data_IF_101403565950
#
_entry.id   IF_101403565950
#
_cell.length_a   1.000
_cell.length_b   1.000
_cell.length_c   1.000
_cell.angle_alpha   90.00
_cell.angle_beta   90.00
_cell.angle_gamma   90.00
#
_symmetry.space_group_name_H-M   'P 1'
#
loop_
_entity.id
_entity.type
_entity.pdbx_description
1 polymer ?
#
# COMPACT_ATOMS: atom_id res chain seq x y z
N UNK A 1 15.81 26.29 -54.29
CA UNK A 1 17.03 26.26 -53.34
C UNK A 1 16.71 24.10 -52.84
N UNK A 2 17.64 23.41 -53.47
CA UNK A 2 17.61 22.04 -52.94
C UNK A 2 17.86 21.53 -51.15
N UNK A 3 17.57 19.97 -51.04
CA UNK A 3 17.88 19.21 -50.30
C UNK A 3 18.07 19.50 -49.06
N UNK A 4 17.60 18.62 -48.25
CA UNK A 4 18.08 17.58 -47.17
C UNK A 4 17.65 16.46 -46.91
N UNK A 5 17.73 15.34 -47.47
CA UNK A 5 17.62 13.90 -47.08
C UNK A 5 18.43 13.85 -45.49
N UNK A 6 17.80 13.04 -44.45
CA UNK A 6 18.44 12.09 -43.53
C UNK A 6 18.52 10.93 -43.52
N UNK A 7 19.19 9.88 -42.97
CA UNK A 7 19.04 8.73 -43.13
C UNK A 7 18.50 7.64 -43.13
N UNK A 8 18.14 6.83 -43.68
CA UNK A 8 17.68 5.17 -42.82
C UNK A 8 19.13 4.77 -42.17
N UNK A 9 18.78 4.09 -40.41
CA UNK A 9 19.78 3.46 -40.31
C UNK A 9 19.05 1.77 -39.64
N UNK A 10 19.91 1.31 -40.95
CA UNK A 10 19.55 -0.37 -40.88
C UNK A 10 20.79 -0.97 -39.77
N UNK A 11 20.10 -2.06 -39.16
CA UNK A 11 21.10 -2.87 -38.21
C UNK A 11 20.72 -3.91 -37.30
N UNK A 12 20.22 -4.52 -37.49
CA UNK A 12 21.12 -6.13 -38.21
C UNK A 12 21.85 -6.45 -36.78
N UNK A 13 20.89 -7.69 -36.11
CA UNK A 13 21.95 -8.93 -35.30
C UNK A 13 22.45 -8.71 -34.16
N UNK A 14 22.32 -9.36 -33.44
CA UNK A 14 22.13 -10.82 -32.74
C UNK A 14 22.17 -11.20 -31.30
N UNK A 15 21.66 -12.30 -30.93
CA UNK A 15 21.28 -12.77 -30.11
C UNK A 15 22.73 -13.47 -28.93
N UNK A 16 22.78 -13.04 -28.24
CA UNK A 16 24.09 -13.42 -27.35
C UNK A 16 23.55 -14.06 -25.93
N UNK A 17 23.87 -15.65 -26.17
CA UNK A 17 23.70 -16.87 -25.02
C UNK A 17 25.03 -17.29 -24.59
N UNK A 18 25.53 -16.96 -23.61
CA UNK A 18 27.05 -17.70 -23.56
C UNK A 18 26.67 -19.21 -22.65
N UNK A 19 27.02 -20.43 -23.70
CA UNK A 19 27.75 -20.97 -23.23
C UNK A 19 28.31 -21.67 -22.43
N UNK A 20 27.68 -23.17 -22.46
CA UNK A 20 28.30 -24.25 -21.59
C UNK A 20 29.52 -24.52 -21.42
N UNK A 21 30.12 -24.23 -20.04
CA UNK A 21 31.45 -25.17 -19.67
C UNK A 21 31.22 -26.70 -19.86
N UNK A 22 32.37 -26.76 -20.84
CA UNK A 22 33.28 -28.06 -21.33
C UNK A 22 34.10 -28.88 -19.75
N UNK A 23 33.61 -30.49 -20.27
CA UNK A 23 34.30 -30.90 -18.98
C UNK A 23 36.25 -30.59 -19.31
N UNK A 24 36.43 -30.97 -18.25
CA UNK A 24 37.93 -30.87 -18.41
C UNK A 24 39.07 -32.31 -18.86
N UNK A 25 39.12 -32.87 -19.38
CA UNK A 25 39.78 -33.86 -19.89
C UNK A 25 41.20 -34.29 -18.73
N UNK A 26 41.56 -35.34 -18.56
CA UNK A 26 42.95 -35.49 -18.07
C UNK A 26 43.74 -36.16 -19.02
N UNK A 27 45.24 -35.30 -18.36
CA UNK A 27 46.17 -36.23 -19.47
C UNK A 27 46.70 -37.10 -19.06
N UNK A 28 47.74 -37.72 -19.73
CA UNK A 28 48.35 -39.51 -19.53
C UNK A 28 49.28 -39.85 -18.73
N UNK A 29 48.95 -41.08 -18.51
CA UNK A 29 50.22 -42.07 -18.35
C UNK A 29 51.96 -41.88 -17.78
N UNK A 30 52.34 -41.99 -16.62
CA UNK A 30 53.17 -42.41 -16.42
C UNK A 30 53.69 -43.79 -16.24
N UNK A 31 55.44 -44.13 -16.64
CA UNK A 31 55.46 -45.45 -16.38
C UNK A 31 56.14 -46.01 -15.71
N UNK A 32 55.54 -47.37 -15.18
CA UNK A 32 55.88 -48.44 -14.01
C UNK A 32 58.25 -48.20 -14.21
N UNK A 33 58.05 -48.39 -12.95
CA UNK A 33 59.93 -49.07 -12.58
C UNK A 33 59.54 -49.76 -11.38
N UNK A 34 60.09 -50.67 -11.85
CA UNK A 34 60.00 -52.11 -10.69
C UNK A 34 61.27 -52.10 -9.61
N UNK A 35 60.35 -51.77 -9.05
CA UNK A 35 61.32 -51.83 -7.51
C UNK A 35 60.53 -52.45 -6.05
N UNK A 36 61.36 -53.28 -5.55
CA UNK A 36 61.44 -54.22 -4.32
C UNK A 36 59.80 -54.78 -4.10
N UNK A 37 59.29 -55.78 -3.92
CA UNK A 37 58.09 -56.12 -3.51
C UNK A 37 58.00 -56.55 -1.72
N UNK A 38 59.18 -56.42 -1.34
CA UNK A 38 59.17 -56.68 0.13
C UNK A 38 58.81 -55.58 1.00
N UNK A 39 59.63 -54.06 0.84
CA UNK A 39 59.37 -53.34 1.45
C UNK A 39 58.11 -52.57 1.18
N UNK A 40 57.38 -52.30 -0.27
CA UNK A 40 56.43 -51.95 -0.47
C UNK A 40 55.11 -52.84 0.71
N UNK A 41 54.96 -53.81 0.46
CA UNK A 41 53.58 -54.22 1.57
C UNK A 41 53.70 -54.04 2.81
N UNK A 42 55.14 -53.82 3.78
CA UNK A 42 55.07 -53.19 5.40
C UNK A 42 54.31 -51.41 4.85
N UNK A 43 55.33 -50.56 3.91
CA UNK A 43 54.64 -48.90 3.54
C UNK A 43 52.76 -49.32 3.50
N UNK A 44 52.59 -50.05 2.90
CA UNK A 44 51.17 -50.23 2.10
C UNK A 44 50.21 -50.54 3.37
N UNK A 45 50.60 -51.47 4.40
CA UNK A 45 49.98 -51.62 5.52
C UNK A 45 50.07 -50.37 6.56
N UNK A 46 51.48 -49.85 6.75
CA UNK A 46 51.22 -48.71 7.87
C UNK A 46 50.17 -47.39 6.68
N UNK A 47 50.13 -47.12 5.61
CA UNK A 47 49.51 -45.96 5.27
C UNK A 47 48.53 -46.29 5.06
N UNK A 48 47.64 -47.38 5.06
CA UNK A 48 46.45 -47.93 4.87
C UNK A 48 45.60 -47.84 6.50
N UNK A 49 46.64 -48.17 7.21
CA UNK A 49 46.02 -47.60 9.04
C UNK A 49 46.23 -46.43 8.96
N UNK A 50 46.66 -44.96 8.43
CA UNK A 50 47.06 -44.01 8.58
C UNK A 50 45.86 -43.19 7.53
N UNK A 51 45.18 -44.11 6.84
CA UNK A 51 44.31 -43.35 5.97
C UNK A 51 42.93 -43.00 7.22
N UNK A 52 43.28 -41.09 7.08
CA UNK A 52 42.31 -40.63 7.95
C UNK A 52 40.81 -41.19 7.54
N UNK A 53 40.22 -42.00 8.44
CA UNK A 53 38.88 -42.10 8.49
C UNK A 53 37.95 -41.24 7.99
N UNK A 54 37.28 -40.73 7.04
CA UNK A 54 36.84 -39.30 6.51
C UNK A 54 35.59 -40.14 7.25
N UNK A 55 35.47 -39.28 8.56
CA UNK A 55 34.14 -39.31 9.58
C UNK A 55 33.08 -38.36 8.67
N UNK A 56 32.54 -39.28 7.71
CA UNK A 56 31.18 -38.42 7.16
C UNK A 56 30.58 -37.87 7.94
N UNK A 57 30.90 -36.26 8.32
CA UNK A 57 30.51 -35.79 8.94
C UNK A 57 28.82 -35.49 8.13
N UNK A 58 28.05 -36.39 9.42
CA UNK A 58 26.25 -36.80 9.43
C UNK A 58 25.96 -35.36 9.41
N UNK A 59 25.42 -34.90 8.03
CA UNK A 59 25.17 -33.89 7.85
C UNK A 59 23.58 -33.64 8.73
N UNK A 60 23.69 -32.80 10.00
CA UNK A 60 22.53 -33.00 10.68
C UNK A 60 21.51 -31.98 10.24
N UNK A 61 20.14 -32.10 10.51
CA UNK A 61 19.04 -31.29 10.23
C UNK A 61 19.73 -29.33 10.44
N UNK A 62 20.03 -29.71 12.01
CA UNK A 62 20.81 -28.21 12.53
C UNK A 62 21.34 -27.79 11.24
N UNK A 63 22.58 -28.21 10.65
CA UNK A 63 23.20 -27.87 10.13
C UNK A 63 22.65 -27.57 8.64
N UNK A 64 21.59 -28.25 8.24
CA UNK A 64 20.64 -27.81 6.99
C UNK A 64 19.92 -26.70 7.21
N UNK A 65 19.49 -26.49 8.49
CA UNK A 65 18.53 -25.40 8.63
C UNK A 65 19.25 -23.75 8.88
N UNK A 66 20.84 -24.17 9.75
CA UNK A 66 21.58 -22.81 9.35
C UNK A 66 22.15 -22.22 8.52
N UNK A 67 22.22 -23.54 7.18
CA UNK A 67 22.60 -23.01 5.89
C UNK A 67 21.13 -21.73 5.30
N UNK A 68 20.74 -22.81 5.50
CA UNK A 68 18.81 -21.91 5.02
C UNK A 68 18.80 -20.54 5.73
N UNK A 69 18.83 -20.75 6.91
CA UNK A 69 18.52 -19.20 7.63
C UNK A 69 19.88 -18.32 6.89
N UNK A 70 21.28 -18.57 6.92
CA UNK A 70 22.03 -17.80 6.43
C UNK A 70 21.63 -17.36 4.91
N UNK A 71 21.20 -17.94 4.38
CA UNK A 71 21.10 -17.93 2.87
C UNK A 71 19.69 -16.90 2.53
N UNK A 72 18.57 -16.99 3.60
CA UNK A 72 17.67 -16.21 4.17
C UNK A 72 17.62 -14.77 4.80
N UNK A 73 18.76 -14.95 5.53
CA UNK A 73 19.29 -13.79 6.19
C UNK A 73 20.35 -12.72 4.74
N UNK A 74 20.73 -14.31 4.15
CA UNK A 74 21.61 -12.68 2.71
C UNK A 74 20.68 -12.15 1.88
N UNK A 75 19.35 -13.08 1.60
CA UNK A 75 18.23 -12.70 0.65
C UNK A 75 17.80 -11.30 1.45
N UNK A 76 17.16 -11.08 2.35
CA UNK A 76 16.77 -10.00 3.60
C UNK A 76 18.14 -9.17 3.21
N UNK A 77 19.17 -9.22 3.48
CA UNK A 77 20.23 -8.10 2.99
C UNK A 77 20.14 -7.40 2.01
N UNK A 78 20.00 -8.42 0.82
CA UNK A 78 19.96 -8.22 -0.71
C UNK A 78 18.26 -7.21 -0.91
N UNK A 79 17.29 -7.03 0.08
CA UNK A 79 16.21 -6.61 -0.28
C UNK A 79 15.11 -7.84 -0.59
N UNK A 80 15.36 -8.85 -0.66
CA UNK A 80 14.68 -10.16 -1.46
C UNK A 80 14.06 -10.37 -1.03
N UNK A 81 13.18 -9.92 0.11
CA UNK A 81 12.41 -10.11 0.77
C UNK A 81 11.20 -11.44 0.65
N UNK A 82 10.85 -11.24 -0.08
CA UNK A 82 10.16 -12.63 -0.46
C UNK A 82 10.39 -14.00 -0.78
N UNK A 83 11.47 -14.19 -1.05
CA UNK A 83 12.37 -14.92 -0.91
C UNK A 83 12.92 -15.56 0.67
N UNK A 84 13.42 -14.59 1.26
CA UNK A 84 14.09 -14.50 2.29
C UNK A 84 12.85 -15.17 3.42
N UNK A 85 11.83 -14.76 3.59
CA UNK A 85 10.42 -15.27 4.19
C UNK A 85 9.98 -16.26 4.11
N UNK A 86 9.62 -16.84 2.30
CA UNK A 86 9.70 -18.56 2.31
C UNK A 86 10.51 -19.51 2.77
N UNK A 87 11.77 -18.84 2.69
CA UNK A 87 12.99 -19.68 3.72
C UNK A 87 12.48 -19.44 5.26
N UNK A 88 12.28 -18.82 5.64
CA UNK A 88 11.98 -18.62 7.51
C UNK A 88 11.16 -19.56 7.30
N UNK A 89 9.84 -19.35 6.62
CA UNK A 89 8.65 -20.15 6.98
C UNK A 89 8.91 -21.54 6.75
N UNK A 90 9.41 -22.05 5.52
CA UNK A 90 10.03 -23.02 5.06
C UNK A 90 11.29 -23.68 6.43
N UNK A 91 11.95 -23.16 6.57
CA UNK A 91 12.51 -23.32 7.99
C UNK A 91 11.95 -23.21 9.20
N UNK A 92 10.87 -22.85 9.33
CA UNK A 92 10.22 -22.94 10.83
C UNK A 92 9.62 -24.44 10.55
N UNK A 93 8.07 -24.36 9.21
CA UNK A 93 7.81 -25.97 9.07
C UNK A 93 8.52 -27.27 9.03
N UNK A 94 10.05 -27.23 8.23
CA UNK A 94 10.41 -28.38 8.22
C UNK A 94 11.66 -29.17 9.37
N UNK A 95 12.31 -27.66 9.99
CA UNK A 95 13.28 -27.68 11.13
C UNK A 95 12.68 -26.75 12.37
N UNK A 96 11.62 -26.98 12.88
CA UNK A 96 10.98 -26.48 14.30
C UNK A 96 11.62 -26.68 15.27
N UNK A 97 12.60 -28.21 15.62
CA UNK A 97 13.13 -28.01 16.16
C UNK A 97 14.47 -27.75 16.68
N UNK A 98 15.19 -26.77 15.66
CA UNK A 98 16.40 -26.97 15.55
C UNK A 98 16.35 -25.12 16.08
N UNK A 99 18.15 -24.89 16.63
CA UNK A 99 17.92 -23.31 16.98
C UNK A 99 17.78 -22.12 15.50
N UNK A 100 17.98 -22.21 14.37
CA UNK A 100 17.80 -21.30 13.51
C UNK A 100 15.96 -21.43 12.90
N UNK A 101 15.57 -22.71 13.51
CA UNK A 101 14.13 -22.65 13.55
C UNK A 101 13.24 -21.28 14.45
N UNK A 102 13.86 -21.38 15.64
CA UNK A 102 13.64 -20.11 16.46
C UNK A 102 14.45 -19.03 16.10
N UNK A 103 15.44 -18.34 15.75
CA UNK A 103 15.70 -17.30 14.71
C UNK A 103 14.20 -17.11 13.55
N UNK A 104 14.40 -17.84 12.63
CA UNK A 104 13.54 -17.87 11.13
C UNK A 104 12.15 -17.26 11.93
N UNK A 105 12.00 -18.05 13.14
CA UNK A 105 10.44 -17.74 13.76
C UNK A 105 10.57 -16.01 14.25
N UNK A 106 11.27 -15.67 14.97
CA UNK A 106 11.49 -14.19 15.41
C UNK A 106 12.08 -13.33 14.27
N UNK A 107 12.57 -13.32 13.45
CA UNK A 107 12.03 -12.54 11.92
C UNK A 107 11.33 -12.35 10.97
N UNK A 108 10.40 -13.72 11.42
CA UNK A 108 9.33 -13.79 10.63
C UNK A 108 8.23 -12.55 11.05
N UNK A 109 8.62 -13.07 12.93
CA UNK A 109 7.63 -11.84 13.46
C UNK A 109 7.53 -10.48 13.30
N UNK A 110 8.98 -9.81 13.13
CA UNK A 110 10.02 -8.15 13.08
C UNK A 110 9.31 -8.59 11.42
N UNK A 111 9.64 -9.54 10.60
CA UNK A 111 9.44 -9.03 9.21
C UNK A 111 8.24 -8.62 8.78
N UNK A 112 7.21 -8.90 9.47
CA UNK A 112 5.65 -8.84 9.43
C UNK A 112 5.01 -7.30 10.08
N UNK A 113 5.85 -7.16 10.36
CA UNK A 113 5.79 -5.81 11.57
C UNK A 113 6.59 -4.69 10.62
N UNK A 114 7.93 -4.97 9.71
CA UNK A 114 8.27 -4.62 9.20
C UNK A 114 8.30 -4.62 7.40
N UNK A 115 7.90 -5.16 6.79
CA UNK A 115 7.24 -4.92 4.98
C UNK A 115 6.82 -3.86 4.24
N UNK A 116 8.26 -3.17 4.17
CA UNK A 116 7.82 -2.36 3.12
C UNK A 116 9.17 -2.79 1.83
N UNK A 117 8.19 -2.69 0.66
CA UNK A 117 8.84 -1.83 -0.31
C UNK A 117 8.31 -1.75 -1.91
N UNK A 118 8.01 -2.87 -2.31
CA UNK A 118 6.97 -2.68 -3.29
C UNK A 118 5.58 -2.43 -3.22
N UNK A 119 4.69 -2.71 -2.39
CA UNK A 119 3.47 -2.79 -2.53
C UNK A 119 3.26 -1.00 -1.91
N UNK A 120 3.88 -0.53 -0.90
CA UNK A 120 3.53 0.50 -0.05
C UNK A 120 4.18 1.14 -1.26
N UNK A 121 5.35 1.32 -1.80
CA UNK A 121 5.72 2.27 -3.36
C UNK A 121 4.69 2.31 -4.55
N UNK A 122 4.37 0.78 -4.71
CA UNK A 122 3.25 1.34 -5.52
C UNK A 122 2.25 2.34 -5.58
N UNK A 123 1.44 1.90 -4.02
CA UNK A 123 0.35 2.66 -3.47
C UNK A 123 0.70 3.96 -3.43
N UNK A 124 1.75 4.67 -2.96
CA UNK A 124 2.24 5.68 -2.82
C UNK A 124 2.56 6.32 -4.25
N UNK A 125 2.75 5.82 -5.21
CA UNK A 125 2.71 6.31 -6.33
C UNK A 125 1.86 6.23 -7.52
N UNK A 126 0.89 5.26 -7.62
CA UNK A 126 -0.45 5.48 -8.04
C UNK A 126 -1.56 6.59 -7.55
N UNK A 127 -1.14 6.38 -6.29
CA UNK A 127 -1.73 8.15 -5.33
C UNK A 127 -1.21 9.10 -5.50
N UNK A 128 -0.06 9.27 -5.75
CA UNK A 128 0.91 10.71 -6.11
C UNK A 128 0.56 11.04 -7.50
N UNK A 129 0.32 9.89 -8.37
CA UNK A 129 0.18 10.08 -10.04
C UNK A 129 -1.61 10.68 -10.26
N UNK A 130 -1.88 9.98 -9.13
CA UNK A 130 -3.49 10.28 -9.30
C UNK A 130 -4.12 11.62 -8.35
N UNK A 131 -3.54 11.61 -7.62
CA UNK A 131 -3.88 12.87 -6.67
C UNK A 131 -3.10 14.22 -7.24
N UNK A 132 -2.09 14.14 -8.09
CA UNK A 132 -1.10 14.71 -8.71
C UNK A 132 -2.23 15.24 -10.24
N UNK A 133 -2.39 14.50 -10.88
CA UNK A 133 -3.72 14.72 -11.68
C UNK A 133 -4.68 15.49 -11.78
N UNK A 134 -5.05 14.70 -10.54
CA UNK A 134 -6.61 16.03 -9.69
C UNK A 134 -6.15 17.13 -9.19
N UNK A 135 -4.99 17.38 -8.53
CA UNK A 135 -4.66 19.09 -8.21
C UNK A 135 -4.13 19.59 -9.78
N UNK A 136 -3.77 18.78 -10.85
CA UNK A 136 -3.45 19.26 -11.94
C UNK A 136 -4.75 19.81 -12.72
N UNK A 137 -6.00 19.47 -12.53
CA UNK A 137 -7.30 20.48 -12.52
C UNK A 137 -8.13 20.89 -11.49
N UNK A 138 -7.82 20.93 -10.41
CA UNK A 138 -8.12 21.59 -9.54
C UNK A 138 -7.77 22.83 -8.94
N UNK A 139 -6.25 22.72 -9.19
CA UNK A 139 -5.71 24.30 -8.86
C UNK A 139 -6.04 25.42 -9.88
N UNK A 140 -5.92 25.11 -10.86
CA UNK A 140 -6.35 25.99 -12.21
C UNK A 140 -8.07 26.58 -11.78
N UNK A 141 -8.62 25.08 -11.88
CA UNK A 141 -10.26 26.00 -11.19
C UNK A 141 -10.11 26.90 -9.73
N UNK A 142 -9.66 26.76 -8.63
CA UNK A 142 -9.49 27.11 -8.01
C UNK A 142 -9.04 28.56 -7.79
N UNK A 143 -8.64 29.05 -8.79
CA UNK A 143 -7.77 29.94 -9.18
C UNK A 143 -8.50 30.75 -10.57
N UNK A 144 -9.94 30.13 -10.41
CA UNK A 144 -10.48 30.81 -11.43
C UNK A 144 -10.09 30.75 -13.11
N UNK A 145 -9.21 29.70 -13.51
CA UNK A 145 -8.60 29.92 -14.57
C UNK A 145 -10.28 28.95 -15.39
N UNK A 146 -10.48 29.45 -16.52
CA UNK A 146 -11.46 29.05 -18.01
C UNK A 146 -10.50 28.69 -19.15
N UNK A 147 -9.45 28.62 -19.46
CA UNK A 147 -8.33 28.78 -20.09
C UNK A 147 -8.34 26.99 -20.36
N UNK A 148 -9.01 26.29 -21.30
CA UNK A 148 -8.60 25.20 -21.42
C UNK A 148 -6.50 24.68 -21.26
N UNK A 149 -6.02 25.45 -21.79
CA UNK A 149 -4.21 25.47 -21.67
C UNK A 149 -4.10 25.57 -20.34
N UNK A 150 -4.43 25.97 -19.69
CA UNK A 150 -4.69 25.86 -18.42
C UNK A 150 -4.74 24.51 -17.66
N UNK A 151 -5.77 24.01 -17.74
CA UNK A 151 -6.32 22.64 -17.15
C UNK A 151 -5.32 21.49 -18.11
N UNK A 152 -4.98 21.61 -19.56
CA UNK A 152 -4.20 20.85 -20.18
C UNK A 152 -2.51 20.86 -19.65
N UNK A 153 -2.09 21.85 -19.58
CA UNK A 153 -1.03 22.24 -18.67
C UNK A 153 -0.64 21.39 -17.48
N UNK A 154 -1.62 21.46 -16.40
CA UNK A 154 -2.17 20.80 -15.18
C UNK A 154 -1.75 19.56 -15.17
N UNK A 155 -2.59 18.98 -16.19
CA UNK A 155 -2.68 17.29 -16.09
C UNK A 155 -1.64 16.87 -16.91
N UNK A 156 -0.75 17.31 -17.94
CA UNK A 156 0.35 16.82 -18.42
C UNK A 156 1.45 16.88 -17.53
N UNK A 157 1.71 18.25 -16.11
CA UNK A 157 2.43 17.74 -15.12
C UNK A 157 2.19 17.12 -14.20
N UNK A 158 0.59 17.45 -13.40
CA UNK A 158 0.30 16.99 -12.11
C UNK A 158 0.53 15.28 -12.21
N UNK A 159 0.65 14.69 -12.92
CA UNK A 159 0.59 13.18 -12.39
C UNK A 159 2.22 12.91 -12.59
N UNK A 160 2.89 13.10 -13.38
CA UNK A 160 4.66 13.16 -13.30
C UNK A 160 4.88 13.71 -12.41
N UNK A 161 4.76 14.92 -11.62
CA UNK A 161 5.38 15.33 -10.21
C UNK A 161 4.80 15.15 -9.24
N UNK A 162 3.69 14.32 -9.09
CA UNK A 162 2.84 13.67 -8.32
C UNK A 162 3.91 11.97 -7.74
N UNK A 163 3.93 11.56 -9.10
CA UNK A 163 4.58 10.44 -9.28
C UNK A 163 6.31 10.48 -8.54
N UNK A 164 6.79 11.75 -8.75
CA UNK A 164 8.25 12.26 -8.54
C UNK A 164 8.51 12.70 -6.58
N UNK A 165 7.14 13.73 -6.60
CA UNK A 165 7.01 13.97 -5.12
C UNK A 165 7.05 12.17 -4.44
N UNK A 166 5.82 11.85 -4.41
CA UNK A 166 6.02 10.38 -3.87
C UNK A 166 7.44 9.65 -3.95
N UNK A 167 8.35 9.40 -4.73
CA UNK A 167 9.48 9.01 -5.15
C UNK A 167 10.40 9.50 -4.25
N UNK A 168 10.74 10.90 -4.39
CA UNK A 168 11.19 11.80 -3.71
C UNK A 168 11.31 11.69 -1.98
N UNK A 169 9.62 11.75 -1.57
CA UNK A 169 9.40 11.07 -0.41
C UNK A 169 9.81 9.90 0.43
N UNK A 170 9.79 8.65 -0.21
CA UNK A 170 10.05 7.46 -0.18
C UNK A 170 11.71 6.71 -0.39
N UNK A 171 12.22 7.86 -0.79
CA UNK A 171 13.89 7.92 -0.80
C UNK A 171 13.99 7.95 0.35
N UNK A 172 13.85 9.44 0.31
CA UNK A 172 14.23 10.00 1.97
C UNK A 172 13.70 9.40 3.56
N UNK A 173 12.50 8.24 3.07
CA UNK A 173 12.22 7.88 4.31
C UNK A 173 11.19 6.66 3.70
N UNK A 174 11.87 5.32 5.08
CA UNK A 174 11.23 4.14 4.25
C UNK A 174 10.12 3.96 4.91
N UNK A 175 8.81 3.73 4.14
CA UNK A 175 7.49 3.55 4.00
C UNK A 175 6.74 2.30 4.26
N UNK A 176 6.45 2.14 5.49
CA UNK A 176 5.61 1.06 5.74
C UNK A 176 3.95 1.08 5.31
N UNK A 177 3.65 -0.29 4.69
CA UNK A 177 2.01 -0.25 4.36
C UNK A 177 1.18 0.85 4.86
N UNK A 178 0.87 1.06 6.64
CA UNK A 178 0.06 1.41 6.94
C UNK A 178 0.66 2.99 6.99
N UNK A 179 2.17 3.59 6.71
CA UNK A 179 2.56 4.60 6.55
C UNK A 179 1.94 5.58 5.55
N UNK A 180 2.13 4.68 4.39
CA UNK A 180 1.58 4.76 2.89
C UNK A 180 0.02 5.29 2.81
N UNK A 181 -0.21 4.23 3.77
CA UNK A 181 -2.13 4.08 3.38
C UNK A 181 -2.43 5.71 4.29
N UNK A 182 -1.40 5.82 5.56
CA UNK A 182 -1.99 7.24 6.22
C UNK A 182 -1.86 8.63 5.65
N UNK A 183 -0.97 8.35 4.54
CA UNK A 183 -0.51 9.20 3.72
C UNK A 183 -1.22 10.02 2.70
N UNK A 184 -1.73 8.76 1.79
CA UNK A 184 -2.62 8.76 0.85
C UNK A 184 -4.13 8.81 1.33
N UNK A 185 -4.80 8.01 2.20
CA UNK A 185 -6.02 8.43 2.69
C UNK A 185 -6.07 9.73 3.93
N UNK A 186 -5.16 10.56 4.11
CA UNK A 186 -5.04 11.57 4.67
C UNK A 186 -5.28 12.63 3.30
N UNK A 187 -4.60 12.57 2.67
CA UNK A 187 -5.11 13.18 1.38
C UNK A 187 -6.34 13.14 1.18
N UNK A 188 -6.96 12.19 0.88
CA UNK A 188 -8.17 12.07 0.35
C UNK A 188 -9.48 12.32 1.63
N UNK A 189 -9.42 12.07 2.37
CA UNK A 189 -9.48 12.99 3.56
C UNK A 189 -9.97 14.11 3.85
N UNK A 190 -8.66 14.92 3.82
CA UNK A 190 -8.50 15.78 3.84
C UNK A 190 -9.10 16.86 2.89
N UNK A 191 -9.41 16.45 1.44
CA UNK A 191 -10.58 17.13 0.20
C UNK A 191 -11.48 16.82 0.17
N UNK A 192 -12.05 15.48 1.30
CA UNK A 192 -13.42 15.71 1.83
C UNK A 192 -14.00 16.65 3.05
N UNK A 193 -12.88 16.66 4.09
CA UNK A 193 -13.17 17.52 5.04
C UNK A 193 -12.84 19.19 4.57
N UNK A 194 -12.20 19.10 3.55
CA UNK A 194 -12.49 20.86 3.09
C UNK A 194 -14.07 21.32 1.96
N UNK A 195 -13.93 19.85 1.59
CA UNK A 195 -15.24 20.27 0.76
C UNK A 195 -15.79 20.55 1.50
N UNK A 196 -16.77 19.85 2.82
CA UNK A 196 -17.53 19.97 3.45
C UNK A 196 -17.74 20.96 4.60
N UNK A 197 -16.70 21.74 5.19
CA UNK A 197 -16.31 22.47 5.96
C UNK A 197 -16.56 23.59 5.06
N UNK A 198 -16.40 23.72 3.40
CA UNK A 198 -16.63 24.63 2.86
C UNK A 198 -18.13 25.41 3.12
N UNK A 199 -18.59 24.15 2.44
CA UNK A 199 -20.21 24.34 2.65
C UNK A 199 -20.62 24.27 4.14
N UNK A 200 -20.42 23.53 4.59
CA UNK A 200 -20.85 23.86 6.22
C UNK A 200 -20.81 25.48 6.57
N UNK A 201 -19.66 26.27 6.39
CA UNK A 201 -19.65 27.28 6.74
C UNK A 201 -19.83 28.60 5.45
N UNK A 202 -20.62 28.03 4.40
CA UNK A 202 -20.77 28.89 3.54
C UNK A 202 -19.56 29.92 3.10
N UNK A 203 -18.60 29.16 2.84
CA UNK A 203 -17.37 29.90 2.33
C UNK A 203 -17.59 29.68 0.57
N UNK A 204 -17.53 30.80 0.54
CA UNK A 204 -17.44 31.56 -1.01
C UNK A 204 -19.05 32.28 -1.22
N UNK A 205 -19.66 31.87 -0.70
CA UNK A 205 -20.88 32.73 -1.07
C UNK A 205 -21.36 33.94 -0.81
N UNK A 206 -21.58 34.38 -1.29
CA UNK A 206 -21.93 36.15 -1.80
C UNK A 206 -23.30 36.20 -1.37
N UNK A 207 -23.80 37.47 -0.86
CA UNK A 207 -25.03 37.38 -0.58
C UNK A 207 -24.43 38.83 -1.56
N UNK A 208 -25.83 39.32 -2.83
CA UNK A 208 -25.84 40.28 -3.39
C UNK A 208 -27.45 40.92 -3.13
N UNK A 209 -27.63 42.06 -2.00
CA UNK A 209 -28.82 42.72 -1.82
C UNK A 209 -29.08 43.74 -2.84
N UNK A 210 -30.12 43.86 -3.37
CA UNK A 210 -30.58 45.14 -4.09
C UNK A 210 -31.80 45.44 -3.17
N UNK A 211 -33.19 46.47 -4.12
CA UNK A 211 -34.05 46.97 -3.71
C UNK A 211 -35.00 45.70 -3.89
N UNK A 212 -34.68 44.76 -4.58
CA UNK A 212 -36.10 43.64 -4.23
C UNK A 212 -35.72 42.83 -3.33
N UNK A 213 -34.36 42.32 -2.78
CA UNK A 213 -34.09 41.24 -1.60
C UNK A 213 -32.27 41.23 -2.24
N UNK A 214 -32.00 39.77 -0.91
CA UNK A 214 -30.93 39.56 -1.12
C UNK A 214 -31.13 37.92 -1.74
N UNK A 215 -29.78 38.31 -3.07
CA UNK A 215 -29.90 36.56 -3.83
C UNK A 215 -28.30 36.46 -3.68
N UNK A 216 -28.62 35.17 -3.35
CA UNK A 216 -26.93 34.17 -3.57
C UNK A 216 -26.64 34.11 -4.62
N UNK A 217 -25.02 34.26 -4.70
CA UNK A 217 -24.72 34.49 -5.86
C UNK A 217 -23.98 32.78 -6.02
N UNK A 218 -24.53 32.40 -6.78
CA UNK A 218 -24.59 30.84 -6.62
C UNK A 218 -23.26 29.78 -7.61
N UNK A 219 -22.04 30.94 -7.40
CA UNK A 219 -20.97 30.62 -8.07
C UNK A 219 -19.80 30.49 -6.91
N UNK A 220 -19.80 29.91 -5.87
CA UNK A 220 -18.60 29.76 -5.39
C UNK A 220 -17.63 28.38 -5.58
N UNK A 221 -17.99 27.24 -6.89
CA UNK A 221 -17.34 26.98 -7.24
C UNK A 221 -15.38 26.57 -7.02
N UNK A 222 -15.22 27.62 -7.17
CA UNK A 222 -13.41 27.96 -6.74
C UNK A 222 -13.02 28.26 -5.88
N UNK A 223 -13.50 28.70 -4.53
CA UNK A 223 -13.48 28.51 -2.98
C UNK A 223 -13.98 27.54 -2.64
N UNK A 224 -14.86 26.81 -2.95
CA UNK A 224 -14.88 25.36 -2.77
C UNK A 224 -13.97 24.27 -3.10
N UNK A 225 -13.78 24.54 -4.82
CA UNK A 225 -12.32 23.53 -4.98
C UNK A 225 -11.37 23.92 -4.33
N UNK A 226 -10.73 25.52 -4.13
CA UNK A 226 -9.75 26.18 -2.92
C UNK A 226 -9.54 25.04 -1.53
N UNK A 227 -10.94 25.39 -1.04
CA UNK A 227 -11.10 24.11 0.11
C UNK A 227 -10.66 23.09 0.07
N UNK A 228 -11.13 22.40 -1.15
CA UNK A 228 -10.81 20.81 -1.06
C UNK A 228 -9.48 21.18 -1.77
N UNK A 229 -8.38 21.57 -2.36
CA UNK A 229 -7.08 21.52 -2.70
C UNK A 229 -6.18 22.04 -1.09
N UNK A 230 -6.70 22.97 -0.47
CA UNK A 230 -5.99 23.28 1.12
C UNK A 230 -6.42 21.73 2.32
N UNK A 231 -7.35 21.43 2.08
CA UNK A 231 -8.07 20.66 2.86
C UNK A 231 -7.74 19.03 2.75
N UNK A 232 -7.08 18.87 1.41
CA UNK A 232 -6.10 17.71 1.30
C UNK A 232 -4.55 17.66 1.19
N UNK A 233 -4.48 18.58 0.69
CA UNK A 233 -2.61 18.74 0.91
C UNK A 233 -2.40 19.24 2.56
N UNK A 234 -3.14 20.07 3.69
CA UNK A 234 -3.18 19.60 5.21
C UNK A 234 -3.12 17.77 5.62
N UNK A 235 -4.37 17.79 4.85
CA UNK A 235 -4.54 16.02 5.15
C UNK A 235 -3.30 15.10 4.75
N UNK A 236 -2.41 15.36 3.61
CA UNK A 236 -1.20 14.72 2.81
C UNK A 236 -0.07 14.89 3.99
N UNK A 237 -0.11 15.83 4.60
CA UNK A 237 0.80 16.67 5.48
C UNK A 237 0.56 16.37 6.80
N UNK A 238 -0.24 15.76 7.44
CA UNK A 238 -0.86 15.29 8.65
C UNK A 238 -0.64 13.80 8.31
N UNK A 239 -0.90 12.98 7.26
CA UNK A 239 -0.56 12.00 7.46
C UNK A 239 1.25 11.57 7.35
N UNK A 240 1.93 12.87 6.71
CA UNK A 240 3.34 12.11 6.81
C UNK A 240 4.00 12.82 7.65
N UNK A 241 3.19 13.62 8.92
CA UNK A 241 4.08 13.99 9.90
C UNK A 241 3.37 12.85 10.83
N UNK A 242 2.68 11.92 10.82
CA UNK A 242 1.99 10.65 11.55
C UNK A 242 3.19 9.63 11.26
N UNK A 243 2.96 9.34 9.74
CA UNK A 243 4.16 8.58 9.53
C UNK A 243 5.30 9.08 9.49
N UNK A 244 5.95 9.63 10.45
CA UNK A 244 7.26 9.71 11.38
C UNK A 244 7.15 8.13 12.25
N UNK A 245 6.35 8.57 12.86
CA UNK A 245 5.96 6.94 13.61
C UNK A 245 6.10 5.42 13.22
N UNK A 246 5.64 4.42 13.59
CA UNK A 246 5.79 2.90 12.96
C UNK A 246 3.61 3.15 12.96
N UNK A 247 3.48 3.05 11.96
CA UNK A 247 1.70 2.91 12.13
C UNK A 247 1.48 1.55 11.35
N UNK A 248 0.76 0.67 12.50
CA UNK A 248 0.13 -0.70 11.59
C UNK A 248 -0.96 -0.42 10.47
N UNK A 249 -0.92 -1.14 9.64
CA UNK A 249 -2.10 -1.35 8.54
C UNK A 249 -2.91 -1.36 9.33
N UNK A 250 -3.38 -2.35 10.13
CA UNK A 250 -4.44 -2.41 10.76
C UNK A 250 -5.40 -1.58 11.36
N UNK A 251 -4.23 -0.64 11.78
CA UNK A 251 -4.68 0.89 12.47
C UNK A 251 -5.27 1.71 11.11
N UNK A 252 -4.31 1.55 10.46
CA UNK A 252 -4.31 2.76 9.18
C UNK A 252 -5.87 2.44 8.44
N UNK A 253 -5.99 1.29 8.32
CA UNK A 253 -7.15 0.77 7.46
C UNK A 253 -8.44 0.65 8.44
N UNK A 254 -8.30 0.56 9.97
CA UNK A 254 -9.55 0.78 10.86
C UNK A 254 -9.91 2.11 10.69
N UNK A 255 -8.88 2.94 10.43
CA UNK A 255 -9.29 4.49 10.60
C UNK A 255 -10.18 4.91 9.16
N UNK A 256 -9.49 4.65 8.49
CA UNK A 256 -9.70 4.47 6.93
C UNK A 256 -11.63 4.03 6.83
N UNK A 257 -11.76 2.89 7.35
CA UNK A 257 -13.06 2.35 7.07
C UNK A 257 -13.63 2.72 8.06
N UNK A 258 -13.29 2.90 9.33
CA UNK A 258 -14.10 3.80 10.22
C UNK A 258 -14.80 5.27 9.98
N UNK A 259 -13.96 6.34 9.05
CA UNK A 259 -14.23 6.63 8.88
C UNK A 259 -15.35 7.42 7.81
N UNK A 260 -15.08 6.23 6.79
CA UNK A 260 -15.79 6.56 5.79
C UNK A 260 -17.30 5.46 6.06
N UNK A 261 -17.06 4.58 6.90
CA UNK A 261 -18.46 4.27 7.28
C UNK A 261 -19.55 4.86 8.33
N UNK A 262 -18.67 5.41 9.32
CA UNK A 262 -19.19 6.80 9.92
C UNK A 262 -19.73 7.72 9.47
N UNK A 263 -19.36 8.27 8.15
CA UNK A 263 -19.90 9.39 7.08
C UNK A 263 -20.67 8.87 6.74
N UNK A 264 -20.80 7.84 6.51
CA UNK A 264 -22.22 7.32 5.70
C UNK A 264 -23.53 6.90 6.64
N UNK A 265 -23.08 6.19 7.34
CA UNK A 265 -24.12 6.14 8.94
C UNK A 265 -24.43 7.52 9.81
N UNK A 266 -23.71 8.39 9.80
CA UNK A 266 -23.92 9.80 10.13
C UNK A 266 -24.76 10.77 9.72
N UNK A 267 -24.50 10.19 8.02
CA UNK A 267 -25.80 10.61 7.05
C UNK A 267 -27.19 10.01 6.90
N UNK A 268 -27.13 9.05 7.33
CA UNK A 268 -28.18 8.31 7.27
C UNK A 268 -28.95 8.02 8.33
N UNK A 269 -28.36 8.40 9.70
CA UNK A 269 -28.78 8.86 11.04
C UNK A 269 -29.60 9.87 11.03
N UNK A 270 -29.10 10.97 10.84
CA UNK A 270 -29.23 12.61 10.14
C UNK A 270 -31.15 12.08 9.50
N UNK A 271 -30.83 11.61 8.68
CA UNK A 271 -32.03 11.63 7.52
C UNK A 271 -32.89 11.30 8.26
N UNK A 272 -32.67 10.10 8.97
CA UNK A 272 -33.50 8.90 9.77
C UNK A 272 -34.43 10.58 10.86
N UNK A 273 -33.66 11.21 11.69
CA UNK A 273 -34.20 11.45 12.53
C UNK A 273 -34.96 12.78 12.51
N UNK A 274 -34.31 13.64 11.36
CA UNK A 274 -34.74 14.91 11.48
C UNK A 274 -35.17 15.06 9.77
N UNK A 275 -36.67 15.48 8.72
CA UNK A 275 -36.23 15.41 7.83
C UNK A 275 -36.67 17.09 7.66
N UNK A 276 -36.45 17.54 8.40
CA UNK A 276 -36.45 18.90 8.45
C UNK A 276 -35.08 19.48 8.57
N UNK A 277 -33.93 18.93 8.60
CA UNK A 277 -32.76 19.75 8.92
C UNK A 277 -32.49 19.81 7.38
N UNK A 278 -32.14 21.60 7.25
CA UNK A 278 -31.00 22.03 6.30
C UNK A 278 -30.23 21.09 5.75
N UNK A 279 -29.85 21.17 4.47
CA UNK A 279 -28.73 20.18 3.67
C UNK A 279 -27.45 20.53 4.78
N UNK A 280 -27.31 21.44 5.32
CA UNK A 280 -25.81 22.11 5.85
C UNK A 280 -26.03 21.02 7.28
N UNK A 281 -27.08 20.53 7.76
CA UNK A 281 -26.82 19.61 9.01
C UNK A 281 -26.98 18.53 8.82
N UNK A 282 -27.32 17.90 7.96
CA UNK A 282 -26.82 16.72 7.06
C UNK A 282 -25.52 16.63 7.04
N UNK A 283 -24.81 17.36 6.06
CA UNK A 283 -23.34 17.53 5.67
C UNK A 283 -22.40 17.48 7.11
N UNK A 284 -22.72 18.54 8.29
CA UNK A 284 -22.11 18.53 9.31
C UNK A 284 -22.14 17.21 10.04
N UNK A 285 -23.56 16.51 9.91
CA UNK A 285 -23.46 15.37 10.84
C UNK A 285 -22.71 13.99 10.68
N UNK A 286 -22.56 14.41 8.72
CA UNK A 286 -21.98 13.23 8.57
C UNK A 286 -20.42 13.27 8.26
N UNK A 287 -19.91 14.85 8.67
CA UNK A 287 -18.78 14.86 8.83
C UNK A 287 -17.28 15.33 10.07
N UNK A 288 -18.72 15.57 11.09
CA UNK A 288 -18.34 15.15 12.58
C UNK A 288 -18.44 13.44 12.81
N UNK A 289 -19.35 12.82 12.16
CA UNK A 289 -19.24 11.34 12.76
C UNK A 289 -18.22 10.86 11.83
N UNK A 290 -18.17 11.23 10.81
CA UNK A 290 -16.19 10.49 9.85
C UNK A 290 -15.45 10.72 10.72
N UNK A 291 -15.33 11.94 11.76
CA UNK A 291 -14.50 12.12 12.45
C UNK A 291 -14.15 11.43 13.20
N UNK A 292 -15.02 10.94 13.90
CA UNK A 292 -15.59 10.20 15.34
C UNK A 292 -14.91 9.13 14.75
N UNK A 293 -15.84 8.41 13.79
CA UNK A 293 -15.66 6.98 12.98
C UNK A 293 -13.93 6.89 12.78
N UNK A 294 -12.92 7.96 12.30
CA UNK A 294 -11.79 7.86 12.32
C UNK A 294 -10.75 7.37 13.12
N UNK A 295 -11.21 8.61 14.44
CA UNK A 295 -10.48 8.19 15.81
C UNK A 295 -10.92 6.67 16.38
N UNK A 296 -12.55 6.26 16.17
CA UNK A 296 -12.69 5.30 16.63
C UNK A 296 -12.08 3.87 15.87
N UNK A 297 -12.30 4.14 14.70
CA UNK A 297 -11.87 2.88 13.94
C UNK A 297 -10.38 2.58 14.34
N UNK A 298 -9.64 3.59 14.03
CA UNK A 298 -8.51 3.66 14.45
C UNK A 298 -7.69 2.96 15.82
N UNK A 299 -8.51 3.45 17.14
CA UNK A 299 -8.34 2.68 18.20
C UNK A 299 -8.97 1.81 18.47
N UNK A 300 -9.69 0.92 17.92
CA UNK A 300 -10.71 -0.25 18.15
C UNK A 300 -9.60 -1.43 17.28
N UNK A 301 -8.45 -1.01 15.89
CA UNK A 301 -8.21 -1.69 15.23
C UNK A 301 -6.70 -1.62 15.82
N UNK A 302 -6.47 -0.82 17.35
CA UNK A 302 -4.97 -0.52 17.79
C UNK A 302 -5.55 -1.78 19.03
N UNK A 303 -6.78 -1.45 19.86
CA UNK A 303 -6.64 -2.28 21.04
C UNK A 303 -7.55 -3.99 20.79
N UNK A 304 -7.94 -4.08 19.63
CA UNK A 304 -7.74 -5.74 19.11
C UNK A 304 -6.96 -6.33 17.94
N UNK A 305 -5.89 -5.64 18.16
CA UNK A 305 -4.42 -5.69 17.26
C UNK A 305 -5.82 -6.29 15.68
N UNK A 306 -6.55 -5.83 15.33
CA UNK A 306 -7.07 -6.10 13.79
C UNK A 306 -6.20 -5.92 12.62
N UNK A 307 -5.65 -7.00 12.11
CA UNK A 307 -5.32 -7.40 11.05
C UNK A 307 -6.12 -6.23 9.53
N UNK A 308 -5.40 -5.70 8.14
CA UNK A 308 -5.97 -5.43 7.65
C UNK A 308 -7.06 -5.71 6.67
N UNK A 309 -6.85 -7.36 6.91
CA UNK A 309 -8.23 -8.58 5.77
C UNK A 309 -9.09 -7.84 7.00
N UNK A 310 -8.92 -8.30 8.13
CA UNK A 310 -10.46 -8.20 9.12
C UNK A 310 -11.01 -7.32 9.05
N UNK A 311 -10.45 -5.83 8.91
CA UNK A 311 -11.14 -4.30 8.42
C UNK A 311 -11.59 -4.66 7.39
N UNK A 312 -10.90 -4.77 6.09
CA UNK A 312 -11.70 -5.54 4.68
C UNK A 312 -13.00 -6.35 4.77
N UNK A 313 -12.84 -7.47 5.89
CA UNK A 313 -13.71 -8.31 5.40
C UNK A 313 -14.91 -7.56 6.24
N UNK A 314 -15.00 -6.60 7.54
CA UNK A 314 -16.32 -5.93 8.15
C UNK A 314 -16.63 -5.08 6.89
N UNK A 315 -15.67 -4.35 5.99
CA UNK A 315 -15.89 -3.46 4.93
C UNK A 315 -17.08 -3.84 4.05
N UNK A 316 -16.52 -5.12 3.68
CA UNK A 316 -17.14 -6.14 2.61
C UNK A 316 -18.88 -6.41 3.30
N UNK A 317 -18.52 -6.27 4.50
CA UNK A 317 -19.74 -7.50 5.13
C UNK A 317 -21.04 -6.39 5.22
N UNK A 318 -20.58 -4.88 5.68
CA UNK A 318 -21.14 -3.60 5.81
C UNK A 318 -21.80 -3.49 4.27
N UNK A 319 -21.04 -3.25 3.32
CA UNK A 319 -20.99 -3.40 1.88
C UNK A 319 -22.18 -4.14 1.55
N UNK A 320 -21.92 -5.58 1.65
CA UNK A 320 -22.96 -6.87 1.04
C UNK A 320 -23.71 -6.47 1.91
N UNK A 321 -24.50 -6.26 3.34
CA UNK A 321 -25.24 -6.01 3.98
C UNK A 321 -26.23 -4.92 3.79
N UNK A 322 -25.12 -3.57 3.56
CA UNK A 322 -25.93 -2.48 2.37
C UNK A 322 -26.84 -2.36 1.45
N UNK A 323 -26.27 -3.39 0.44
CA UNK A 323 -26.70 -3.35 -0.96
C UNK A 323 -27.82 -4.21 -0.78
N UNK A 324 -27.55 -5.50 0.23
CA UNK A 324 -28.97 -6.48 0.47
C UNK A 324 -29.85 -5.42 1.00
N UNK A 325 -29.73 -5.00 1.66
CA UNK A 325 -30.87 -3.73 2.46
C UNK A 325 -31.59 -3.06 1.21
N UNK A 326 -30.41 -2.38 -0.06
CA UNK A 326 -31.28 -1.29 -1.46
C UNK A 326 -31.69 -2.36 -2.01
N UNK A 327 -31.43 -3.87 -1.89
CA UNK A 327 -32.48 -4.59 -2.68
C UNK A 327 -34.03 -5.24 -2.39
N UNK A 328 -33.61 -4.92 -0.74
CA UNK A 328 -35.10 -5.28 0.05
C UNK A 328 -36.02 -4.13 -0.34
N UNK A 329 -35.18 -2.90 -0.23
CA UNK A 329 -36.33 -1.74 -0.42
C UNK A 329 -36.49 -1.31 -1.21
N UNK A 330 -36.29 -1.68 -2.92
CA UNK A 330 -36.32 -2.09 -3.86
C UNK A 330 -37.84 -2.87 -4.26
N UNK A 331 -37.59 -4.02 -3.25
CA UNK A 331 -38.64 -4.84 -3.57
C UNK A 331 -40.29 -4.31 -3.02
N UNK A 332 -39.90 -4.11 -1.44
CA UNK A 332 -40.33 -3.60 -0.71
C UNK A 332 -41.24 -1.94 -0.80
N UNK A 333 -40.72 -1.57 -1.47
CA UNK A 333 -40.71 -0.10 -2.13
C UNK A 333 -41.69 0.85 -0.85
N UNK A 334 -41.17 1.15 0.28
CA UNK A 334 -41.59 1.64 1.36
C UNK A 334 -42.18 2.94 0.86
N UNK A 335 -43.68 3.61 1.44
CA UNK A 335 -44.19 5.03 1.31
C UNK A 335 -43.27 5.84 2.04
N UNK A 336 -42.21 5.18 3.26
CA UNK A 336 -41.77 6.39 3.67
C UNK A 336 -40.42 6.30 3.81
N UNK A 337 -39.71 7.59 4.11
CA UNK A 337 -38.25 7.82 3.40
C UNK A 337 -37.30 7.55 4.39
N UNK A 338 -37.90 7.44 5.51
CA UNK A 338 -36.64 6.94 6.97
C UNK A 338 -36.81 5.54 7.01
N UNK A 339 -37.90 4.70 6.57
CA UNK A 339 -37.94 3.09 6.30
C UNK A 339 -36.75 2.94 5.11
N UNK A 340 -37.03 4.01 3.88
CA UNK A 340 -36.22 3.65 3.00
C UNK A 340 -34.73 3.87 3.26
N UNK A 341 -34.33 4.70 4.19
CA UNK A 341 -32.88 5.01 4.86
C UNK A 341 -32.46 3.67 5.78
N UNK A 342 -33.52 3.17 6.63
CA UNK A 342 -33.43 2.67 8.06
C UNK A 342 -33.16 1.02 7.45
N UNK A 343 -33.56 1.03 5.98
CA UNK A 343 -33.37 -0.75 5.91
C UNK A 343 -32.10 -0.95 5.69
N UNK A 344 -31.71 -0.13 4.31
CA UNK A 344 -29.91 -0.57 4.64
C UNK A 344 -29.10 -0.32 5.03
N UNK A 345 -29.41 0.66 6.05
CA UNK A 345 -28.30 1.26 7.31
C UNK A 345 -28.43 0.05 8.51
N UNK A 346 -29.67 -0.32 8.95
CA UNK A 346 -29.71 -1.71 9.50
C UNK A 346 -29.15 -2.79 8.90
N UNK A 347 -29.39 -3.57 8.01
CA UNK A 347 -28.92 -4.21 7.35
C UNK A 347 -27.09 -4.12 7.12
N UNK A 348 -26.32 -2.88 6.43
CA UNK A 348 -25.20 -2.77 6.54
C UNK A 348 -24.59 -3.35 7.71
N UNK A 349 -25.06 -2.39 9.11
CA UNK A 349 -25.01 -2.42 10.06
C UNK A 349 -24.77 -4.25 10.81
N UNK A 350 -25.25 -4.83 10.35
CA UNK A 350 -25.94 -6.75 10.84
C UNK A 350 -24.75 -7.52 9.15
N UNK A 351 -24.34 -6.93 8.50
CA UNK A 351 -23.21 -7.66 7.93
C UNK A 351 -22.07 -7.70 8.12
#
# INVERSE_FOLDING_TARGET
MPGRSRPRRSGSRSPFLPRTTSFHRLPPRFRAAAFGHGAVLLLVAVLALAIPRHVDAQLTPADSASVLLQAADAFAQEGRWEIAEALYERITERFGGTPAAATARERLSVSVSGRPQRESRVELQVFGATYGAWLGIAVPLALGSNEPEAYGAGLLAGAPLGILAARAYMNANPVSEGQARAISWGGIWGTWQGFGWAEVLDIGEGQFCNEFGCFDTNDNGEELVGAMVIGGLAGITTGALLARNPIRSGVASGAQGGATWASIYGLMATGIINEDIADDGLLLATLLAGNGGLLAGAALAGSYDLTRRDIRMISLGALVGGLGGLGLDLLIQPDDTEVALAIPLATSVLG
#
